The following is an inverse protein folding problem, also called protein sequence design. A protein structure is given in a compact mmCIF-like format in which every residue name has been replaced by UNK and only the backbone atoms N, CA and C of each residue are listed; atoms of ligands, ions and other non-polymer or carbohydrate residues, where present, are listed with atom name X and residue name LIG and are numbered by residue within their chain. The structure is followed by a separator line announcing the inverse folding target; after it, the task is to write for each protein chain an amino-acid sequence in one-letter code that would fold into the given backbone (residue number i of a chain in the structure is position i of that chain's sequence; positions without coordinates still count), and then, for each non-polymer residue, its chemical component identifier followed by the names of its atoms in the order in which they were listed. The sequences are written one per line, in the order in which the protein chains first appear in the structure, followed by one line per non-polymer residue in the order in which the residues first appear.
data_IF_945646441296
#
_entry.id   IF_945646441296
#
_cell.length_a   1.000
_cell.length_b   1.000
_cell.length_c   1.000
_cell.angle_alpha   90.00
_cell.angle_beta   90.00
_cell.angle_gamma   90.00
#
_symmetry.space_group_name_H-M   'P 1'
#
loop_
_entity.id
_entity.type
_entity.pdbx_description
1 polymer ?
#
# COMPACT_ATOMS: atom_id res chain seq x y z
N UNK A 1 3.19 4.35 23.15
CA UNK A 1 2.55 5.72 22.05
C UNK A 1 3.82 6.72 21.14
N UNK A 2 3.58 6.51 20.12
CA UNK A 2 4.65 7.06 19.72
C UNK A 2 4.22 8.31 19.59
N UNK A 3 5.19 9.27 19.18
CA UNK A 3 4.87 10.75 18.67
C UNK A 3 3.90 11.02 17.50
N UNK A 4 2.75 11.77 17.79
CA UNK A 4 1.96 12.27 17.07
C UNK A 4 2.23 13.20 16.89
N UNK A 5 2.10 13.98 15.15
CA UNK A 5 2.17 14.89 14.45
C UNK A 5 0.64 15.63 13.84
N UNK A 6 0.94 16.42 13.51
CA UNK A 6 -0.99 17.05 12.80
C UNK A 6 -0.59 17.06 11.38
N UNK A 7 -1.17 16.71 10.41
CA UNK A 7 -0.73 16.64 8.84
C UNK A 7 -2.48 16.99 8.99
N UNK A 8 -2.17 18.67 7.67
CA UNK A 8 -3.81 19.67 6.88
C UNK A 8 -4.28 18.57 5.72
N UNK A 9 -5.02 18.29 6.25
CA UNK A 9 -5.64 17.41 4.77
C UNK A 9 -6.89 18.55 4.86
N UNK A 10 -7.31 18.58 3.25
CA UNK A 10 -8.86 18.68 3.05
C UNK A 10 -10.34 17.98 3.28
N UNK A 11 -11.10 18.72 3.69
CA UNK A 11 -12.20 18.40 4.27
C UNK A 11 -12.81 16.89 3.33
N UNK A 12 -12.35 17.05 1.89
CA UNK A 12 -12.80 15.91 1.29
C UNK A 12 -11.91 14.66 1.45
N UNK A 13 -10.62 14.98 1.78
CA UNK A 13 -9.56 13.58 1.90
C UNK A 13 -10.10 13.13 3.37
N UNK A 14 -10.22 14.30 4.33
CA UNK A 14 -10.49 13.38 5.87
C UNK A 14 -11.99 12.40 5.78
N UNK A 15 -13.13 13.00 4.41
CA UNK A 15 -13.95 12.25 4.37
C UNK A 15 -14.23 10.91 3.79
N UNK A 16 -12.86 10.94 2.70
CA UNK A 16 -12.44 9.88 2.14
C UNK A 16 -11.76 9.04 3.11
N UNK A 17 -10.89 9.38 3.85
CA UNK A 17 -10.49 8.50 4.77
C UNK A 17 -11.33 7.79 5.64
N UNK A 18 -12.51 8.56 6.15
CA UNK A 18 -13.55 8.35 7.23
C UNK A 18 -14.60 6.62 6.23
N UNK A 19 -14.58 6.82 4.96
CA UNK A 19 -15.22 6.14 4.08
C UNK A 19 -14.29 5.07 4.31
N UNK A 20 -12.97 5.11 4.03
CA UNK A 20 -11.98 3.65 3.81
C UNK A 20 -11.87 2.95 4.93
N UNK A 21 -12.08 3.61 6.25
CA UNK A 21 -12.06 2.79 7.72
C UNK A 21 -13.76 2.60 7.51
N UNK A 22 -13.43 1.42 8.88
CA UNK A 22 -14.86 1.08 9.58
C UNK A 22 -14.93 2.14 10.46
N UNK A 23 -16.26 1.89 11.19
CA UNK A 23 -17.00 2.30 11.96
C UNK A 23 -16.47 2.62 13.45
N UNK A 24 -15.52 3.08 13.94
CA UNK A 24 -14.78 2.75 15.32
C UNK A 24 -13.07 3.16 14.97
N UNK A 25 -12.53 2.81 13.91
CA UNK A 25 -10.92 2.77 13.07
C UNK A 25 -10.42 4.49 13.72
N UNK A 26 -9.27 4.44 14.08
CA UNK A 26 -8.54 5.54 14.21
C UNK A 26 -7.57 6.00 12.59
N UNK A 27 -7.58 6.96 12.07
CA UNK A 27 -7.29 7.40 11.36
C UNK A 27 -5.47 7.14 11.23
N UNK A 28 -4.79 7.15 12.02
CA UNK A 28 -3.63 6.46 11.99
C UNK A 28 -3.36 4.92 11.61
N UNK A 29 -4.33 3.93 12.09
CA UNK A 29 -4.58 2.82 11.34
C UNK A 29 -4.77 3.05 9.90
N UNK A 30 -6.01 3.85 9.42
CA UNK A 30 -6.56 3.67 7.37
C UNK A 30 -5.09 4.01 7.40
N UNK A 31 -4.31 5.13 8.20
CA UNK A 31 -3.06 5.61 7.10
C UNK A 31 -2.10 4.85 6.59
N UNK A 32 -1.46 4.13 7.71
CA UNK A 32 -1.14 2.73 7.81
C UNK A 32 -1.13 1.89 6.83
N UNK A 33 -2.83 1.17 7.01
CA UNK A 33 -3.25 0.22 5.89
C UNK A 33 -2.71 0.76 4.51
N UNK A 34 -3.30 1.86 3.86
CA UNK A 34 -3.11 2.88 2.59
C UNK A 34 -1.51 3.09 2.21
N UNK A 35 -0.62 3.18 3.64
CA UNK A 35 1.03 3.07 2.92
C UNK A 35 1.21 1.52 2.90
N UNK A 36 0.72 0.62 3.61
CA UNK A 36 1.19 -0.91 3.30
C UNK A 36 0.75 -1.16 1.89
N UNK A 37 -0.59 -0.79 1.57
CA UNK A 37 -1.09 -1.50 0.17
C UNK A 37 -0.17 -0.72 -1.07
N UNK A 38 0.27 0.62 -0.77
CA UNK A 38 1.02 1.36 -1.51
C UNK A 38 2.13 0.97 -1.80
N UNK A 39 2.73 0.50 -0.38
CA UNK A 39 4.26 -0.39 -0.78
C UNK A 39 4.14 -1.85 -1.41
N UNK A 40 3.09 -2.16 -1.08
CA UNK A 40 2.85 -3.71 -1.70
C UNK A 40 2.90 -3.51 -3.31
N UNK A 41 1.77 -2.54 -3.56
CA UNK A 41 1.63 -2.40 -5.06
C UNK A 41 3.18 -2.37 -5.52
N UNK A 42 3.70 -0.90 -5.41
CA UNK A 42 5.41 -0.92 -5.26
C UNK A 42 5.98 -2.04 -5.57
N UNK A 43 6.33 -3.11 -4.45
CA UNK A 43 7.10 -4.16 -5.01
C UNK A 43 6.40 -5.10 -6.14
N UNK A 44 5.32 -5.06 -6.10
CA UNK A 44 4.52 -6.04 -7.56
C UNK A 44 4.77 -5.93 -8.45
N UNK A 45 4.75 -3.60 -8.98
CA UNK A 45 4.96 -3.85 -10.14
C UNK A 45 6.94 -3.93 -10.12
N UNK A 46 7.68 -3.49 -9.45
CA UNK A 46 9.16 -3.92 -9.30
C UNK A 46 9.49 -5.69 -9.64
N UNK A 47 8.83 -6.70 -8.86
CA UNK A 47 9.05 -8.02 -9.44
C UNK A 47 8.20 -7.88 -10.56
N UNK A 48 7.18 -7.51 -10.90
CA UNK A 48 7.03 -7.75 -12.61
C UNK A 48 7.82 -6.95 -13.60
N UNK A 49 8.60 -6.06 -12.99
CA UNK A 49 9.50 -5.22 -14.23
C UNK A 49 10.85 -6.16 -13.95
N UNK A 50 10.94 -6.87 -13.04
CA UNK A 50 12.66 -7.84 -12.86
C UNK A 50 12.06 -9.28 -13.34
N UNK A 51 11.01 -9.62 -13.13
CA UNK A 51 10.38 -10.92 -14.50
C UNK A 51 10.78 -10.65 -15.57
N UNK A 52 10.44 -9.45 -16.05
CA UNK A 52 10.16 -9.22 -17.38
C UNK A 52 11.58 -8.63 -17.91
N UNK A 53 12.13 -7.96 -17.58
CA UNK A 53 13.79 -7.58 -17.44
C UNK A 53 14.41 -9.42 -17.63
N UNK A 54 14.70 -9.75 -16.70
CA UNK A 54 15.68 -11.22 -16.75
C UNK A 54 14.79 -12.01 -16.70
N UNK A 55 13.85 -12.52 -17.72
CA UNK A 55 13.02 -13.78 -18.57
C UNK A 55 13.96 -14.75 -18.08
N UNK A 56 15.53 -14.60 -18.90
CA UNK A 56 15.58 -16.05 -19.16
C UNK A 56 16.79 -16.46 -18.03
N UNK A 57 16.65 -15.86 -16.72
CA UNK A 57 17.40 -16.41 -15.49
C UNK A 57 16.01 -17.14 -14.51
N UNK A 58 14.75 -16.91 -14.77
CA UNK A 58 13.62 -17.23 -14.13
C UNK A 58 12.77 -18.78 -15.27
N UNK A 59 12.43 -20.32 -14.29
CA UNK A 59 12.10 -21.22 -15.09
C UNK A 59 10.85 -20.85 -14.71
N UNK A 60 9.53 -21.53 -15.24
CA UNK A 60 8.23 -21.55 -15.02
C UNK A 60 7.96 -22.53 -13.78
N UNK A 61 7.45 -22.38 -12.56
CA UNK A 61 6.73 -23.13 -11.52
C UNK A 61 6.18 -24.43 -12.99
N UNK A 62 5.18 -24.09 -13.73
CA UNK A 62 4.57 -25.16 -14.37
C UNK A 62 5.30 -26.04 -15.22
N UNK A 63 6.52 -25.86 -15.28
CA UNK A 63 8.07 -26.91 -16.07
C UNK A 63 8.25 -27.92 -15.00
N UNK A 64 7.66 -27.85 -13.53
CA UNK A 64 8.41 -29.12 -12.69
C UNK A 64 7.56 -29.91 -12.47
#
# INVERSE_FOLDING_TARGET
MGETTTIQVKKITRDALRSIGHMGEDYNTVIELLIREHNRNELVEYSRNVVAERKDEFVSIDEL
#
